data_IF_186566267778
#
_entry.id   IF_186566267778
#
_cell.length_a   1.000
_cell.length_b   1.000
_cell.length_c   1.000
_cell.angle_alpha   90.00
_cell.angle_beta   90.00
_cell.angle_gamma   90.00
#
_symmetry.space_group_name_H-M   'P 1'
#
loop_
_entity.id
_entity.type
_entity.pdbx_description
1 polymer ?
#
# COMPACT_ATOMS: atom_id res chain seq x y z
N UNK A 1 -23.83 -0.43 -22.11
CA UNK A 1 -23.85 0.95 -21.19
C UNK A 1 -22.59 1.81 -22.04
N UNK A 2 -22.59 3.07 -22.16
CA UNK A 2 -21.41 3.52 -23.09
C UNK A 2 -20.77 4.20 -21.76
N UNK A 3 -19.91 3.25 -21.32
CA UNK A 3 -18.57 3.55 -20.11
C UNK A 3 -17.72 4.76 -20.24
N UNK A 4 -17.99 6.04 -20.25
CA UNK A 4 -17.27 7.52 -20.54
C UNK A 4 -16.68 7.18 -19.14
N UNK A 5 -15.10 7.45 -19.23
CA UNK A 5 -13.94 7.21 -18.04
C UNK A 5 -14.72 8.22 -16.68
N UNK A 6 -14.40 7.52 -15.95
CA UNK A 6 -14.32 8.09 -14.73
C UNK A 6 -13.16 8.80 -14.21
N UNK A 7 -12.13 9.26 -14.55
CA UNK A 7 -10.72 9.59 -14.31
C UNK A 7 -10.77 10.30 -15.83
N UNK A 8 -10.71 11.43 -15.73
CA UNK A 8 -10.57 12.40 -16.62
C UNK A 8 -9.01 13.56 -16.43
N UNK A 9 -8.10 13.98 -17.43
CA UNK A 9 -7.17 14.89 -17.05
C UNK A 9 -7.78 16.09 -17.44
N UNK A 10 -7.33 17.32 -17.18
CA UNK A 10 -7.34 18.50 -16.74
C UNK A 10 -7.87 19.11 -18.54
N UNK A 11 -7.96 17.83 -19.46
CA UNK A 11 -8.55 18.45 -21.00
C UNK A 11 -9.40 17.58 -20.94
N UNK A 12 -10.42 17.12 -20.42
CA UNK A 12 -11.44 16.28 -20.29
C UNK A 12 -11.11 15.02 -20.87
N UNK A 13 -10.13 14.39 -21.11
CA UNK A 13 -9.29 13.22 -22.32
C UNK A 13 -8.90 11.77 -21.01
N UNK A 14 -9.51 10.97 -21.05
CA UNK A 14 -9.27 9.52 -20.32
C UNK A 14 -7.89 9.59 -19.42
N UNK A 15 -7.90 9.81 -18.63
CA UNK A 15 -6.50 9.49 -17.83
C UNK A 15 -5.87 8.25 -17.42
N UNK A 16 -4.50 8.67 -18.03
CA UNK A 16 -3.81 7.16 -18.49
C UNK A 16 -2.79 6.67 -17.27
N UNK A 17 -2.31 5.26 -17.16
CA UNK A 17 -1.46 4.61 -16.27
C UNK A 17 -0.12 5.57 -16.13
N UNK A 18 0.54 5.84 -17.58
CA UNK A 18 1.77 6.93 -17.65
C UNK A 18 1.34 8.10 -16.68
N UNK A 19 0.18 9.08 -16.99
CA UNK A 19 0.20 10.27 -15.92
C UNK A 19 -0.07 9.95 -14.74
N UNK A 20 -0.48 8.70 -14.83
CA UNK A 20 -0.91 8.48 -12.79
C UNK A 20 0.45 7.90 -12.63
N UNK A 21 1.46 6.92 -13.20
CA UNK A 21 2.97 6.63 -12.79
C UNK A 21 3.51 7.73 -12.57
N UNK A 22 3.56 9.24 -13.37
CA UNK A 22 4.35 10.02 -13.34
C UNK A 22 3.81 11.38 -12.40
N UNK A 23 2.09 10.88 -11.60
CA UNK A 23 2.10 11.93 -10.79
C UNK A 23 2.09 10.87 -9.18
N UNK A 24 2.05 9.90 -9.23
CA UNK A 24 2.29 8.98 -7.78
C UNK A 24 4.38 9.26 -7.49
N UNK A 25 5.15 9.49 -8.59
CA UNK A 25 6.83 9.78 -8.32
C UNK A 25 6.92 10.67 -8.05
N UNK A 26 6.25 11.74 -8.88
CA UNK A 26 6.18 13.31 -7.92
C UNK A 26 5.36 13.56 -6.34
N UNK A 27 4.31 12.93 -6.03
CA UNK A 27 3.67 12.84 -4.77
C UNK A 27 4.95 12.18 -3.66
N UNK A 28 5.67 10.81 -4.25
CA UNK A 28 6.41 9.92 -3.50
C UNK A 28 8.11 11.16 -3.33
N UNK A 29 8.46 12.28 -4.36
CA UNK A 29 9.44 12.96 -3.88
C UNK A 29 8.59 13.90 -3.26
N UNK A 30 8.05 14.49 -3.14
CA UNK A 30 7.60 15.57 -2.57
C UNK A 30 7.51 15.43 -1.01
N UNK A 31 6.71 13.74 -0.72
CA UNK A 31 6.66 12.98 0.59
C UNK A 31 8.04 12.78 1.05
N UNK A 32 9.01 13.36 0.86
CA UNK A 32 10.37 13.19 1.13
C UNK A 32 11.01 11.60 0.98
N UNK A 33 10.35 10.76 -0.02
CA UNK A 33 10.61 9.36 -0.14
C UNK A 33 11.77 9.60 -0.92
N UNK A 34 12.87 9.03 -0.40
CA UNK A 34 14.46 8.98 -1.32
C UNK A 34 14.13 7.74 -2.08
N UNK A 35 15.47 7.61 -2.71
CA UNK A 35 15.34 6.04 -3.20
C UNK A 35 15.95 4.56 -2.57
N UNK A 36 16.29 5.06 -1.02
CA UNK A 36 16.59 4.08 -0.12
C UNK A 36 15.02 3.58 0.43
N UNK A 37 14.12 4.46 0.33
CA UNK A 37 12.72 4.50 0.94
C UNK A 37 11.60 4.46 -0.08
N UNK A 38 11.89 4.05 -0.98
CA UNK A 38 10.86 3.88 -2.15
C UNK A 38 9.59 3.20 -1.77
N UNK A 39 8.74 3.58 -2.21
CA UNK A 39 7.36 3.12 -1.73
C UNK A 39 6.28 3.22 -3.45
N UNK A 40 6.05 1.95 -4.19
CA UNK A 40 5.21 2.00 -5.11
C UNK A 40 3.90 2.23 -4.87
N UNK A 41 3.58 2.35 -6.07
CA UNK A 41 1.58 2.65 -5.65
C UNK A 41 1.39 1.26 -5.26
N UNK A 42 1.74 0.11 -5.73
CA UNK A 42 0.87 -1.50 -5.51
C UNK A 42 1.30 -1.45 -3.87
N UNK A 43 2.30 -0.64 -3.41
CA UNK A 43 2.24 -0.41 -1.80
C UNK A 43 1.12 -0.06 -0.94
N UNK A 44 0.58 1.00 -1.50
CA UNK A 44 -0.58 1.42 -0.98
C UNK A 44 -1.85 0.21 -0.98
N UNK A 45 -2.34 -0.10 -2.51
CA UNK A 45 -3.04 -1.56 -2.07
C UNK A 45 -2.62 -2.40 -0.73
N UNK A 46 -1.03 -3.47 -0.97
CA UNK A 46 -0.86 -4.21 -0.09
C UNK A 46 -1.09 -2.98 1.43
N UNK A 47 -0.74 -1.94 1.80
CA UNK A 47 -1.25 -1.24 2.96
C UNK A 47 -2.57 -1.45 3.59
N UNK A 48 -3.46 -1.13 2.33
CA UNK A 48 -4.37 -0.46 2.29
C UNK A 48 -5.87 -2.64 2.80
N UNK A 49 -4.88 -3.76 2.42
CA UNK A 49 -5.41 -5.04 2.33
C UNK A 49 -4.93 -5.48 3.82
N UNK A 50 -3.18 -5.27 4.11
CA UNK A 50 -2.95 -5.72 5.30
C UNK A 50 -3.84 -5.02 6.71
N UNK A 51 -4.29 -3.65 6.92
CA UNK A 51 -5.14 -2.97 7.19
C UNK A 51 -5.78 -3.65 7.41
N UNK A 52 -6.95 -4.91 6.81
CA UNK A 52 -8.23 -5.23 6.86
C UNK A 52 -8.22 -5.91 8.24
N UNK A 53 -9.75 -5.51 8.64
CA UNK A 53 -9.87 -6.08 10.55
C UNK A 53 -9.89 -8.02 10.33
N UNK A 54 -10.22 -8.53 9.25
CA UNK A 54 -9.92 -9.85 9.50
C UNK A 54 -9.76 -10.36 7.72
N UNK A 55 -9.69 -11.69 7.25
CA UNK A 55 -9.19 -11.69 6.16
C UNK A 55 -9.73 -11.91 5.04
N UNK A 56 -11.41 -12.14 5.11
CA UNK A 56 -12.12 -12.41 4.00
C UNK A 56 -12.00 -10.75 3.58
N UNK A 57 -12.38 -9.65 4.57
CA UNK A 57 -12.37 -8.31 4.07
C UNK A 57 -10.86 -7.81 3.37
N UNK A 58 -9.81 -8.11 3.92
CA UNK A 58 -8.46 -8.29 3.23
C UNK A 58 -8.85 -8.97 1.84
N UNK A 59 -9.49 -10.02 1.91
CA UNK A 59 -9.42 -11.01 0.47
C UNK A 59 -10.73 -10.10 -0.83
N UNK A 60 -11.50 -9.58 0.06
CA UNK A 60 -11.95 -9.14 -0.64
C UNK A 60 -11.84 -7.64 -1.45
N UNK A 61 -11.10 -6.56 -0.36
CA UNK A 61 -10.19 -5.85 -1.17
C UNK A 61 -9.06 -5.65 -1.69
N UNK A 62 -8.57 -7.07 -1.91
CA UNK A 62 -7.46 -7.27 -2.69
C UNK A 62 -8.05 -7.77 -4.08
N UNK A 63 -9.46 -8.27 -4.26
CA UNK A 63 -9.81 -8.94 -5.35
C UNK A 63 -9.15 -9.95 -5.32
N UNK A 64 -8.91 -10.96 -4.52
CA UNK A 64 -8.28 -12.25 -4.56
C UNK A 64 -9.20 -13.65 -4.59
N UNK A 65 -8.79 -14.22 -5.23
CA UNK A 65 -9.86 -15.56 -5.86
C UNK A 65 -9.81 -16.49 -4.49
N UNK A 66 -8.37 -16.47 -4.18
CA UNK A 66 -7.75 -17.56 -2.57
C UNK A 66 -7.84 -16.66 -2.07
N UNK A 67 -8.07 -16.76 0.06
CA UNK A 67 -7.67 -16.37 0.77
C UNK A 67 -6.14 -17.38 1.19
N UNK A 68 -5.83 -17.95 0.49
CA UNK A 68 -3.86 -18.29 0.87
C UNK A 68 -3.29 -17.44 0.36
N UNK A 69 -3.62 -16.65 -0.74
CA UNK A 69 -2.28 -15.42 -1.55
C UNK A 69 -2.64 -14.28 -0.10
N UNK A 70 -3.90 -13.72 0.22
CA UNK A 70 -4.04 -13.17 1.02
C UNK A 70 -3.39 -13.18 2.52
N UNK A 71 -3.71 -14.61 2.82
CA UNK A 71 -2.01 -14.91 4.12
C UNK A 71 -1.48 -14.75 3.94
N UNK A 72 -0.26 -15.21 2.60
CA UNK A 72 1.03 -15.22 2.40
C UNK A 72 1.33 -14.11 2.43
N UNK A 73 0.74 -12.79 1.66
CA UNK A 73 0.90 -12.00 1.54
C UNK A 73 1.17 -10.79 2.23
N UNK A 74 -0.65 -10.54 3.08
CA UNK A 74 0.13 -9.58 3.61
C UNK A 74 -0.33 -9.92 5.44
N UNK A 75 -0.67 -11.13 5.60
CA UNK A 75 -0.25 -11.07 6.94
C UNK A 75 0.94 -11.76 7.42
N UNK A 76 1.60 -10.51 7.27
CA UNK A 76 3.22 -11.35 7.11
C UNK A 76 3.57 -10.67 8.77
N UNK A 77 3.04 -9.60 9.21
CA UNK A 77 3.56 -9.22 10.40
C UNK A 77 2.75 -9.46 11.38
N UNK A 78 3.57 -9.76 13.13
CA UNK A 78 2.73 -10.10 14.26
C UNK A 78 1.60 -8.43 14.35
N UNK A 79 0.51 -9.06 14.87
CA UNK A 79 -0.51 -8.09 14.58
C UNK A 79 -0.35 -7.14 16.39
N UNK A 80 0.91 -7.75 16.96
CA UNK A 80 1.35 -7.71 18.79
C UNK A 80 2.29 -7.31 18.73
N UNK A 81 3.44 -6.43 19.11
CA UNK A 81 4.82 -6.06 19.17
C UNK A 81 4.99 -5.67 21.05
N UNK A 82 5.63 -6.39 21.25
CA UNK A 82 6.17 -7.30 22.61
C UNK A 82 7.22 -6.05 22.82
N UNK A 83 7.56 -4.35 23.14
CA UNK A 83 8.82 -4.11 23.32
C UNK A 83 9.81 -4.93 24.51
N UNK A 84 11.21 -4.83 23.67
CA UNK A 84 12.13 -5.35 24.22
C UNK A 84 12.38 -4.25 25.67
N UNK A 85 12.96 -5.35 27.09
CA UNK A 85 13.30 -4.52 27.77
C UNK A 85 14.29 -3.73 27.82
N UNK A 86 14.15 -2.60 28.08
CA UNK A 86 15.81 -1.12 28.36
C UNK A 86 16.41 -2.30 28.86
N UNK A 87 17.79 -2.42 27.93
CA UNK A 87 18.66 -3.01 28.48
C UNK A 87 19.84 -1.84 29.32
N UNK A 88 19.43 -1.74 30.76
CA UNK A 88 20.16 -0.68 31.44
C UNK A 88 22.04 -1.00 31.29
N UNK A 89 22.48 0.40 31.10
CA UNK A 89 23.88 0.01 30.80
C UNK A 89 24.27 0.49 32.50
N UNK A 90 25.17 -1.15 32.59
CA UNK A 90 25.71 -0.65 33.31
C UNK A 90 27.32 0.04 33.60
N UNK A 91 26.76 0.92 34.53
CA UNK A 91 27.89 1.79 35.45
C UNK A 91 29.02 1.08 35.23
N UNK A 92 29.90 1.76 34.00
CA UNK A 92 31.40 1.09 34.49
C UNK A 92 31.85 1.85 35.76
#
# INVERSE_FOLDING_TARGET
MDTAPLFLNRYGKPFTETAFNSMSQRARIAGGFDEAHQFHFHDLKAKAVSDSPNEIDAMNRGGHLDMRTTRRVYRRKPTEIVPLPRVSKKAS
#
